data_IF_560261355509
#
_entry.id   IF_560261355509
#
_cell.length_a   1.000
_cell.length_b   1.000
_cell.length_c   1.000
_cell.angle_alpha   90.00
_cell.angle_beta   90.00
_cell.angle_gamma   90.00
#
_symmetry.space_group_name_H-M   'P 1'
#
loop_
_entity.id
_entity.type
_entity.pdbx_description
1 polymer ?
#
# COMPACT_ATOMS: atom_id res chain seq x y z
N UNK A 1 14.58 2.68 70.97
CA UNK A 1 15.51 2.50 71.85
C UNK A 1 16.84 2.95 70.81
N UNK A 2 16.49 2.97 69.35
CA UNK A 2 17.65 3.65 68.72
C UNK A 2 17.30 4.95 68.65
N UNK A 3 16.43 5.62 69.32
CA UNK A 3 16.20 7.76 68.87
C UNK A 3 16.67 7.77 70.34
N UNK A 4 16.99 7.79 71.86
CA UNK A 4 17.30 8.31 72.80
C UNK A 4 18.51 8.69 73.12
N UNK A 5 19.42 7.77 71.97
CA UNK A 5 20.90 8.46 71.79
C UNK A 5 21.24 9.54 70.74
N UNK A 6 20.29 10.24 70.41
CA UNK A 6 20.62 11.51 68.89
C UNK A 6 20.36 12.38 70.18
N UNK A 7 22.13 13.04 70.28
CA UNK A 7 21.86 14.29 71.49
C UNK A 7 21.05 15.62 70.32
N UNK A 8 20.12 15.93 71.07
CA UNK A 8 19.18 16.99 70.33
C UNK A 8 19.43 18.40 70.27
N UNK A 9 21.43 18.62 70.74
CA UNK A 9 21.97 19.46 69.24
C UNK A 9 22.02 19.49 68.17
N UNK A 10 21.85 18.23 67.71
CA UNK A 10 22.36 18.13 65.85
C UNK A 10 21.50 18.43 65.20
N UNK A 11 20.41 18.53 65.12
CA UNK A 11 19.47 18.47 64.67
C UNK A 11 18.01 19.74 64.63
N UNK A 12 17.93 21.18 64.41
CA UNK A 12 17.22 22.10 64.29
C UNK A 12 16.78 22.70 65.12
N UNK A 13 17.59 22.59 66.09
CA UNK A 13 17.38 22.96 67.97
C UNK A 13 16.00 22.23 68.20
N UNK A 14 15.12 21.01 68.01
CA UNK A 14 13.98 20.83 68.63
C UNK A 14 14.14 19.63 69.03
N UNK A 15 13.31 19.39 70.36
CA UNK A 15 13.34 18.57 71.89
C UNK A 15 12.82 17.34 70.75
N UNK A 16 13.51 16.48 71.61
CA UNK A 16 13.07 14.88 71.32
C UNK A 16 11.83 14.46 70.74
N UNK A 17 10.86 15.10 71.57
CA UNK A 17 9.36 14.80 71.56
C UNK A 17 8.75 15.37 70.40
N UNK A 18 9.21 16.61 70.19
CA UNK A 18 8.99 17.38 68.91
C UNK A 18 9.35 16.62 67.37
N UNK A 19 10.60 16.32 67.65
CA UNK A 19 11.37 14.57 66.82
C UNK A 19 10.62 13.79 66.21
N UNK A 20 10.21 12.79 67.32
CA UNK A 20 9.06 12.32 67.60
C UNK A 20 7.64 12.00 66.83
N UNK A 21 7.77 13.57 67.40
CA UNK A 21 5.76 13.91 66.47
C UNK A 21 5.51 14.28 64.93
N UNK A 22 7.01 14.96 64.90
CA UNK A 22 7.28 14.88 63.37
C UNK A 22 7.22 13.33 62.69
N UNK A 23 8.14 12.82 62.98
CA UNK A 23 8.79 11.41 62.53
C UNK A 23 7.23 10.59 62.40
N UNK A 24 6.08 10.72 63.45
CA UNK A 24 4.75 9.79 63.68
C UNK A 24 4.27 10.54 62.45
N UNK A 25 3.97 12.09 62.32
CA UNK A 25 3.12 12.76 61.15
C UNK A 25 3.58 12.35 59.65
N UNK A 26 4.96 12.09 59.56
CA UNK A 26 5.50 11.97 58.07
C UNK A 26 5.03 10.66 58.24
N UNK A 27 5.58 9.53 58.99
CA UNK A 27 4.81 8.41 58.61
C UNK A 27 3.40 7.57 58.54
N UNK A 28 2.58 8.16 58.98
CA UNK A 28 0.79 8.23 59.02
C UNK A 28 0.76 8.88 57.97
N UNK A 29 1.11 10.41 57.70
CA UNK A 29 0.77 10.98 56.68
C UNK A 29 1.42 10.41 54.83
N UNK A 30 2.42 10.34 55.22
CA UNK A 30 3.80 9.57 54.24
C UNK A 30 3.25 8.20 53.33
N UNK A 31 3.18 7.50 54.12
CA UNK A 31 2.64 6.16 53.46
C UNK A 31 1.60 6.22 52.71
N UNK A 32 0.21 6.38 53.01
CA UNK A 32 -1.10 6.54 52.14
C UNK A 32 -0.41 7.38 51.32
N UNK A 33 -0.06 8.55 51.30
CA UNK A 33 0.20 8.92 49.93
C UNK A 33 1.51 8.63 49.58
N UNK A 34 2.06 7.77 49.71
CA UNK A 34 3.21 6.60 48.92
C UNK A 34 2.88 5.40 48.41
N UNK A 35 1.48 4.89 48.98
CA UNK A 35 0.66 3.97 48.39
C UNK A 35 -0.16 4.25 47.50
N UNK A 36 -1.07 5.69 47.44
CA UNK A 36 -1.41 6.25 46.44
C UNK A 36 -0.93 6.49 45.08
N UNK A 37 0.78 7.32 45.25
CA UNK A 37 1.80 7.28 44.56
C UNK A 37 1.84 6.09 43.36
N UNK A 38 2.11 5.00 44.22
CA UNK A 38 2.67 4.00 43.98
C UNK A 38 1.49 3.23 43.14
N UNK A 39 0.18 3.31 43.18
CA UNK A 39 -0.97 3.01 42.91
C UNK A 39 -1.07 3.89 41.41
N UNK A 40 -1.25 5.12 41.80
CA UNK A 40 -1.17 5.91 40.25
C UNK A 40 -0.26 5.51 39.17
N UNK A 41 0.90 5.32 40.11
CA UNK A 41 2.10 4.73 38.65
C UNK A 41 2.30 3.61 38.41
N UNK A 42 1.85 2.89 38.77
CA UNK A 42 1.21 1.62 38.91
C UNK A 42 0.30 1.55 37.35
N UNK A 43 -0.79 2.22 37.78
CA UNK A 43 -1.88 2.34 36.75
C UNK A 43 -1.55 3.20 35.58
N UNK A 44 -0.48 3.87 35.75
CA UNK A 44 -0.20 5.04 34.61
C UNK A 44 0.71 3.71 33.62
N UNK A 45 1.80 2.94 34.13
CA UNK A 45 2.90 2.26 33.24
C UNK A 45 1.50 1.23 32.56
N UNK A 46 0.49 0.97 33.40
CA UNK A 46 -0.38 -0.43 32.53
C UNK A 46 -0.94 0.16 31.26
N UNK A 47 -1.72 1.67 31.99
CA UNK A 47 -1.99 2.04 30.60
C UNK A 47 -1.37 2.32 29.34
N UNK A 48 0.19 3.18 29.47
CA UNK A 48 1.17 3.03 28.92
C UNK A 48 1.11 1.88 27.86
N UNK A 49 1.53 1.01 28.70
CA UNK A 49 1.96 -0.46 28.12
C UNK A 49 0.94 -1.16 27.53
N UNK A 50 -0.82 -1.12 27.69
CA UNK A 50 -1.84 -1.10 26.98
C UNK A 50 -1.89 0.24 25.70
N UNK A 51 -1.52 1.17 26.28
CA UNK A 51 -1.75 2.25 24.94
C UNK A 51 -0.62 1.71 23.75
N UNK A 52 1.01 1.54 23.88
CA UNK A 52 1.36 1.22 23.33
C UNK A 52 1.03 -0.38 22.55
N UNK A 53 0.59 -1.11 22.97
CA UNK A 53 0.08 -2.35 22.94
C UNK A 53 -0.95 -2.04 21.88
N UNK A 54 -2.00 -1.50 21.77
CA UNK A 54 -2.92 -0.87 21.26
C UNK A 54 -2.83 0.04 19.88
N UNK A 55 -1.95 1.04 20.43
CA UNK A 55 -0.93 1.56 18.63
C UNK A 55 -0.44 0.69 17.97
N UNK A 56 0.27 -0.35 18.75
CA UNK A 56 0.95 -1.45 17.48
C UNK A 56 0.05 -2.35 16.80
N UNK A 57 -0.76 -2.90 17.79
CA UNK A 57 -1.95 -3.82 16.79
C UNK A 57 -2.80 -2.23 16.22
N UNK A 58 -3.20 -1.47 16.19
CA UNK A 58 -4.36 -0.31 15.33
C UNK A 58 -2.70 -0.31 14.20
N UNK A 59 -1.75 0.00 14.41
CA UNK A 59 -0.59 -0.18 13.19
C UNK A 59 -0.35 -1.20 12.18
N UNK A 60 -0.61 -2.28 12.78
CA UNK A 60 -0.57 -3.81 11.90
C UNK A 60 -1.88 -3.96 11.58
N UNK A 61 -2.93 -3.42 11.87
CA UNK A 61 -4.35 -3.43 11.35
C UNK A 61 -4.36 -2.17 9.94
N UNK A 62 -3.82 -1.34 10.59
CA UNK A 62 -4.51 0.03 9.73
C UNK A 62 -3.29 -0.52 8.35
N UNK A 63 -2.21 -1.32 8.48
CA UNK A 63 -1.36 -1.50 7.11
C UNK A 63 -1.47 -2.89 6.27
N UNK A 64 -2.43 -3.22 6.45
CA UNK A 64 -2.74 -4.29 5.64
C UNK A 64 -3.00 -4.33 4.40
N UNK A 65 -2.47 -4.37 3.28
CA UNK A 65 -2.62 -4.39 1.29
C UNK A 65 -3.33 -5.79 1.45
N UNK A 66 -4.21 -5.30 0.36
CA UNK A 66 -4.71 -6.37 -0.02
C UNK A 66 -4.03 -7.79 -0.15
N UNK A 67 -4.24 -8.61 0.28
CA UNK A 67 -3.67 -9.96 -0.21
C UNK A 67 -4.41 -10.98 -0.91
N UNK A 68 -3.41 -11.65 -2.27
CA UNK A 68 -4.19 -11.97 -3.41
C UNK A 68 -2.85 -13.06 -3.68
N UNK A 69 -3.95 -14.33 -3.85
CA UNK A 69 -3.94 -15.59 -4.18
C UNK A 69 -4.00 -16.15 -5.92
N UNK A 70 -3.10 -16.38 -6.02
CA UNK A 70 -3.18 -16.76 -7.99
C UNK A 70 -3.26 -18.27 -7.87
N UNK A 71 -4.05 -19.07 -8.38
CA UNK A 71 -4.59 -20.59 -8.17
C UNK A 71 -3.48 -21.53 -9.53
N UNK A 72 -3.46 -21.90 -9.28
CA UNK A 72 -2.84 -22.92 -10.95
C UNK A 72 -3.89 -23.10 -11.62
N UNK A 73 -3.59 -22.41 -12.91
CA UNK A 73 -4.78 -22.68 -13.81
C UNK A 73 -5.31 -24.20 -14.35
N UNK A 74 -6.56 -24.29 -14.69
CA UNK A 74 -6.77 -25.65 -15.03
C UNK A 74 -6.61 -25.72 -16.80
N UNK A 75 -5.61 -26.85 -17.01
CA UNK A 75 -5.33 -27.50 -18.45
C UNK A 75 -7.00 -28.65 -18.70
N UNK A 76 -7.33 -27.87 -19.56
CA UNK A 76 -8.96 -28.24 -20.13
C UNK A 76 -8.27 -29.29 -21.32
N UNK A 77 -6.98 -28.93 -21.76
CA UNK A 77 -7.07 -29.78 -22.77
C UNK A 77 -6.21 -31.22 -22.52
N UNK A 78 -6.42 -32.46 -23.68
CA UNK A 78 -6.38 -33.57 -22.89
C UNK A 78 -4.32 -33.54 -23.22
N UNK A 79 -3.82 -32.62 -24.17
CA UNK A 79 -2.03 -32.97 -23.93
C UNK A 79 -1.76 -32.24 -22.63
N UNK A 80 -0.73 -33.01 -22.01
CA UNK A 80 -0.34 -32.96 -20.66
C UNK A 80 0.76 -31.77 -21.32
N UNK A 81 1.67 -31.43 -22.57
CA UNK A 81 2.43 -30.81 -22.99
C UNK A 81 2.49 -29.31 -23.06
N UNK A 82 0.91 -29.28 -22.71
CA UNK A 82 0.66 -27.81 -22.77
C UNK A 82 0.21 -27.17 -21.11
N UNK A 83 0.69 -28.07 -19.98
CA UNK A 83 1.05 -27.45 -18.61
C UNK A 83 1.95 -27.07 -18.26
N UNK A 84 2.95 -27.12 -19.31
CA UNK A 84 3.96 -26.04 -18.88
C UNK A 84 3.55 -24.70 -19.47
N UNK A 85 2.76 -24.16 -20.66
CA UNK A 85 2.35 -22.94 -20.71
C UNK A 85 1.60 -22.58 -19.57
N UNK A 86 0.44 -23.51 -19.41
CA UNK A 86 -0.31 -22.88 -17.93
C UNK A 86 0.43 -22.38 -17.04
N UNK A 87 1.64 -23.12 -16.50
CA UNK A 87 2.37 -23.19 -15.39
C UNK A 87 2.77 -21.91 -15.51
N UNK A 88 3.85 -21.66 -16.98
CA UNK A 88 4.41 -20.18 -17.06
C UNK A 88 3.35 -19.35 -16.67
N UNK A 89 2.32 -19.10 -17.49
CA UNK A 89 1.33 -18.13 -17.33
C UNK A 89 1.17 -17.33 -15.77
N UNK A 90 0.86 -18.40 -15.12
CA UNK A 90 0.41 -18.52 -13.21
C UNK A 90 1.79 -18.21 -12.50
N UNK A 91 3.03 -18.54 -13.04
CA UNK A 91 4.23 -18.40 -12.68
C UNK A 91 5.11 -16.21 -12.91
N UNK A 92 4.55 -15.78 -14.19
CA UNK A 92 4.21 -14.90 -14.79
C UNK A 92 3.68 -13.83 -13.91
N UNK A 93 2.48 -14.26 -14.14
CA UNK A 93 0.84 -13.43 -12.88
C UNK A 93 1.85 -12.94 -11.69
N UNK A 94 1.68 -13.99 -10.72
CA UNK A 94 3.14 -14.03 -9.54
C UNK A 94 4.12 -13.10 -9.46
N UNK A 95 4.98 -13.13 -10.75
CA UNK A 95 6.29 -12.26 -10.63
C UNK A 95 5.70 -10.89 -10.50
N UNK A 96 4.98 -10.42 -11.71
CA UNK A 96 4.61 -9.19 -11.98
C UNK A 96 3.50 -8.80 -11.05
N UNK A 97 2.64 -9.13 -10.87
CA UNK A 97 1.80 -8.83 -9.55
C UNK A 97 3.28 -8.44 -8.61
N UNK A 98 3.57 -9.36 -8.03
CA UNK A 98 4.61 -8.82 -6.98
C UNK A 98 5.26 -7.32 -6.68
N UNK A 99 5.61 -6.94 -8.10
CA UNK A 99 5.96 -6.00 -8.14
C UNK A 99 5.22 -5.04 -7.99
N UNK A 100 3.80 -5.11 -7.65
CA UNK A 100 2.81 -3.85 -7.78
C UNK A 100 2.79 -4.29 -5.90
N UNK A 101 3.21 -2.54 -5.71
CA UNK A 101 3.38 -2.17 -4.40
C UNK A 101 1.90 -2.05 -3.31
N UNK A 102 1.02 -2.15 -4.07
CA UNK A 102 -0.49 -2.23 -3.14
C UNK A 102 -0.79 -2.82 -2.75
N UNK A 103 -0.29 -4.22 -3.85
CA UNK A 103 -0.83 -5.39 -2.93
C UNK A 103 0.21 -6.45 -2.73
N UNK A 104 -0.16 -7.95 -1.75
CA UNK A 104 0.64 -8.89 -1.12
C UNK A 104 0.25 -9.75 -2.08
N UNK A 105 0.95 -10.21 -2.69
CA UNK A 105 1.20 -11.65 -3.64
C UNK A 105 1.56 -12.82 -2.67
N UNK A 106 0.85 -13.75 -2.49
CA UNK A 106 0.82 -15.18 -2.51
C UNK A 106 2.36 -15.83 -2.77
N UNK A 107 3.11 -16.51 -2.09
CA UNK A 107 4.26 -17.28 -2.98
C UNK A 107 3.96 -17.94 -3.90
N UNK A 108 4.95 -18.81 -4.87
CA UNK A 108 4.90 -19.37 -5.86
C UNK A 108 4.40 -20.91 -5.39
N UNK A 109 5.39 -21.27 -3.91
CA UNK A 109 4.77 -22.20 -3.27
C UNK A 109 4.00 -22.21 -2.71
N UNK A 110 3.12 -21.31 -2.14
CA UNK A 110 1.61 -21.05 -1.57
C UNK A 110 0.58 -21.39 -2.49
N UNK A 111 0.70 -20.97 -3.81
CA UNK A 111 -0.48 -21.03 -4.99
C UNK A 111 0.01 -22.15 -5.72
N UNK A 112 1.36 -22.97 -6.05
CA UNK A 112 1.06 -24.04 -6.62
C UNK A 112 0.63 -25.41 -5.98
N UNK A 113 0.82 -25.04 -4.59
CA UNK A 113 0.20 -25.79 -3.46
C UNK A 113 -1.13 -25.96 -3.05
N UNK A 114 -1.76 -25.61 -3.96
CA UNK A 114 -3.05 -25.53 -4.23
C UNK A 114 -3.26 -26.72 -5.24
N UNK A 115 -2.67 -26.62 -6.12
CA UNK A 115 -2.92 -27.89 -6.97
C UNK A 115 -3.48 -29.17 -6.50
N UNK A 116 -4.85 -29.42 -7.35
CA UNK A 116 -5.50 -30.76 -6.26
C UNK A 116 -6.10 -30.96 -5.41
N UNK A 117 -6.16 -29.65 -4.89
CA UNK A 117 -6.72 -29.63 -3.02
C UNK A 117 -8.35 -29.10 -3.80
N UNK A 118 -9.02 -29.14 -3.12
CA UNK A 118 -10.48 -28.72 -3.15
C UNK A 118 -10.70 -28.11 -1.86
N UNK A 119 -10.40 -26.73 -2.13
CA UNK A 119 -10.26 -25.42 -1.24
C UNK A 119 -11.69 -24.80 -1.40
N UNK A 120 -12.35 -23.97 -0.13
CA UNK A 120 -13.55 -22.89 -0.32
C UNK A 120 -12.69 -21.76 -0.49
N UNK A 121 -13.86 -20.92 -0.68
CA UNK A 121 -13.13 -19.39 -0.45
C UNK A 121 -13.23 -19.17 0.79
N UNK A 122 -13.83 -19.69 1.96
CA UNK A 122 -13.87 -19.56 3.38
C UNK A 122 -12.42 -19.93 3.59
N UNK A 123 -11.83 -21.25 3.12
CA UNK A 123 -10.87 -21.70 3.87
C UNK A 123 -9.57 -20.90 3.05
N UNK A 124 -9.93 -20.17 2.10
CA UNK A 124 -8.61 -19.04 1.66
C UNK A 124 -8.59 -18.04 2.34
N UNK A 125 -9.77 -17.51 2.88
CA UNK A 125 -9.84 -16.28 3.83
C UNK A 125 -9.45 -16.43 5.45
N UNK A 126 -9.56 -17.57 6.08
CA UNK A 126 -9.75 -18.02 7.25
C UNK A 126 -8.08 -18.55 7.33
N UNK A 127 -7.65 -19.26 6.32
CA UNK A 127 -6.43 -20.23 6.62
C UNK A 127 -4.96 -19.16 6.00
N UNK A 128 -5.24 -18.82 4.98
CA UNK A 128 -4.26 -18.54 4.20
C UNK A 128 -4.45 -16.68 4.19
N UNK A 129 -5.77 -16.02 4.71
CA UNK A 129 -5.47 -14.66 4.40
C UNK A 129 -6.21 -14.04 3.47
N UNK A 130 -6.32 -14.48 2.45
CA UNK A 130 -6.30 -13.94 0.91
C UNK A 130 -7.70 -12.97 1.23
N UNK A 131 -7.59 -11.71 0.72
CA UNK A 131 -8.54 -11.05 0.15
C UNK A 131 -9.16 -11.37 -1.11
N UNK A 132 -8.45 -11.56 -1.97
CA UNK A 132 -8.38 -11.68 -3.52
C UNK A 132 -8.14 -13.05 -4.09
N UNK A 133 -8.57 -13.95 -5.03
CA UNK A 133 -7.72 -15.08 -5.70
C UNK A 133 -8.29 -14.98 -7.40
N UNK A 134 -6.93 -14.81 -7.77
CA UNK A 134 -7.25 -15.42 -9.31
C UNK A 134 -7.07 -17.00 -9.31
N UNK A 135 -8.17 -17.07 -10.31
CA UNK A 135 -7.89 -18.32 -11.19
C UNK A 135 -8.34 -18.49 -12.32
N UNK A 136 -8.46 -19.85 -13.28
CA UNK A 136 -8.20 -19.45 -14.53
C UNK A 136 -8.03 -21.06 -15.09
N UNK A 137 -8.74 -21.16 -16.32
CA UNK A 137 -8.54 -22.38 -17.33
C UNK A 137 -7.86 -21.79 -18.83
N UNK A 138 -7.25 -22.67 -19.42
CA UNK A 138 -6.89 -22.88 -20.48
C UNK A 138 -6.72 -23.64 -21.33
N UNK A 139 -7.51 -23.62 -22.32
CA UNK A 139 -7.74 -24.62 -23.67
C UNK A 139 -7.26 -24.28 -25.02
N UNK A 140 -6.62 -25.09 -25.34
CA UNK A 140 -5.38 -25.27 -26.45
C UNK A 140 -6.28 -25.40 -27.85
N UNK A 141 -6.41 -25.36 -28.99
CA UNK A 141 -7.07 -26.11 -30.00
C UNK A 141 -5.63 -26.02 -30.71
N UNK A 142 -5.41 -26.82 -32.11
CA UNK A 142 -4.39 -26.88 -33.21
C UNK A 142 -3.41 -25.18 -33.42
N UNK A 143 -4.98 -24.14 -33.71
CA UNK A 143 -4.07 -23.14 -34.17
C UNK A 143 -4.26 -21.95 -33.04
N UNK A 144 -4.62 -22.20 -32.21
CA UNK A 144 -5.78 -21.10 -31.18
C UNK A 144 -5.32 -21.31 -29.61
N UNK A 145 -5.35 -20.54 -28.45
CA UNK A 145 -5.67 -20.32 -27.54
C UNK A 145 -6.33 -19.55 -26.28
N UNK A 146 -7.22 -20.23 -25.81
CA UNK A 146 -8.07 -19.59 -25.13
C UNK A 146 -8.09 -19.67 -23.67
N UNK A 147 -8.06 -18.45 -23.09
CA UNK A 147 -7.96 -18.33 -21.31
C UNK A 147 -8.91 -17.66 -21.17
N UNK A 148 -9.30 -17.93 -19.74
CA UNK A 148 -10.20 -17.79 -19.05
C UNK A 148 -9.79 -17.70 -18.19
N UNK A 149 -10.20 -15.83 -17.15
CA UNK A 149 -9.34 -16.09 -16.22
C UNK A 149 -10.70 -15.10 -15.06
N UNK A 150 -10.60 -15.28 -13.89
CA UNK A 150 -11.46 -14.58 -12.82
C UNK A 150 -10.86 -13.89 -11.90
N UNK A 151 -11.20 -13.61 -10.89
CA UNK A 151 -10.99 -12.71 -10.19
C UNK A 151 -12.22 -12.84 -9.07
N UNK A 152 -11.51 -12.93 -8.08
CA UNK A 152 -12.87 -13.71 -6.50
C UNK A 152 -12.70 -12.89 -5.37
N UNK A 153 -13.53 -11.77 -4.39
CA UNK A 153 -13.35 -11.48 -3.41
C UNK A 153 -13.69 -12.85 -2.44
N UNK A 154 -12.88 -12.74 -1.67
CA UNK A 154 -12.93 -13.57 -0.36
C UNK A 154 -14.07 -13.68 0.90
N UNK A 155 -14.45 -12.10 0.53
CA UNK A 155 -15.15 -11.72 1.93
C UNK A 155 -16.52 -11.80 1.27
N UNK A 156 -17.21 -11.58 0.18
CA UNK A 156 -18.26 -11.78 -0.43
C UNK A 156 -18.67 -13.29 -0.91
N UNK A 157 -17.71 -13.76 -1.39
CA UNK A 157 -17.81 -14.91 -2.08
C UNK A 157 -17.84 -14.78 -3.41
N UNK A 158 -17.94 -13.73 -4.54
CA UNK A 158 -18.71 -13.44 -5.55
C UNK A 158 -17.28 -13.12 -6.54
N UNK A 159 -17.38 -13.54 -7.50
CA UNK A 159 -16.66 -13.53 -8.83
C UNK A 159 -16.71 -11.74 -8.84
N UNK A 160 -15.92 -10.86 -8.58
CA UNK A 160 -15.72 -9.78 -9.08
C UNK A 160 -15.36 -9.28 -10.62
N UNK A 161 -14.81 -10.12 -11.30
CA UNK A 161 -14.16 -9.68 -12.81
C UNK A 161 -14.10 -11.46 -13.41
N UNK A 162 -14.17 -11.44 -14.40
CA UNK A 162 -14.08 -12.33 -15.39
C UNK A 162 -13.89 -12.09 -16.61
N UNK A 163 -12.93 -12.51 -17.69
CA UNK A 163 -12.93 -12.31 -18.74
C UNK A 163 -12.31 -13.02 -19.83
N UNK A 164 -12.41 -13.47 -20.76
CA UNK A 164 -11.44 -14.74 -21.57
C UNK A 164 -10.46 -13.83 -23.25
N UNK A 165 -9.65 -14.43 -23.20
CA UNK A 165 -8.40 -13.86 -23.97
C UNK A 165 -8.39 -15.21 -25.37
N UNK A 166 -8.81 -15.11 -26.24
CA UNK A 166 -8.72 -15.66 -27.44
C UNK A 166 -7.65 -15.19 -28.64
N UNK A 167 -6.48 -15.97 -28.90
CA UNK A 167 -5.28 -15.72 -29.63
C UNK A 167 -5.17 -16.84 -30.48
N UNK A 168 -4.28 -16.48 -31.21
CA UNK A 168 -3.92 -17.43 -32.03
C UNK A 168 -2.23 -17.57 -32.05
N UNK A 169 -1.71 -18.77 -32.28
CA UNK A 169 -0.92 -19.32 -31.63
C UNK A 169 0.82 -19.29 -32.87
N UNK A 170 1.11 -18.07 -32.81
CA UNK A 170 1.55 -17.53 -33.70
C UNK A 170 3.22 -17.41 -32.98
N UNK A 171 2.98 -17.04 -31.64
CA UNK A 171 4.59 -16.47 -31.40
C UNK A 171 4.07 -17.01 -29.23
N UNK A 172 4.65 -17.87 -28.91
CA UNK A 172 4.02 -18.28 -27.26
C UNK A 172 4.34 -17.57 -26.36
N UNK A 173 5.30 -17.18 -26.30
CA UNK A 173 6.01 -16.44 -25.24
C UNK A 173 5.71 -14.66 -25.45
N UNK A 174 5.78 -13.94 -26.81
CA UNK A 174 5.06 -12.71 -27.19
C UNK A 174 3.50 -12.86 -26.36
N UNK A 175 2.92 -14.07 -26.76
CA UNK A 175 1.10 -14.04 -26.19
C UNK A 175 1.43 -13.83 -24.77
N UNK A 176 1.97 -14.73 -24.20
CA UNK A 176 2.07 -15.09 -22.95
C UNK A 176 2.55 -13.50 -22.09
N UNK A 177 3.60 -12.90 -22.38
CA UNK A 177 3.41 -11.27 -21.92
C UNK A 177 2.21 -10.74 -22.25
N UNK A 178 2.19 -10.77 -23.70
CA UNK A 178 0.61 -9.36 -23.66
C UNK A 178 -0.60 -10.44 -23.03
N UNK A 179 -1.24 -11.45 -22.83
CA UNK A 179 -2.13 -11.76 -21.49
C UNK A 179 -1.61 -11.36 -20.49
N UNK A 180 -0.38 -11.60 -20.25
CA UNK A 180 -0.33 -11.51 -18.87
C UNK A 180 -0.23 -9.98 -18.09
N UNK A 181 0.16 -9.27 -19.20
CA UNK A 181 -0.01 -7.47 -18.79
C UNK A 181 -1.88 -7.15 -18.67
N UNK A 182 -2.54 -7.60 -19.93
CA UNK A 182 -3.96 -7.59 -19.66
C UNK A 182 -4.55 -8.08 -18.28
N UNK A 183 -4.57 -8.98 -17.95
CA UNK A 183 -4.72 -9.65 -16.83
C UNK A 183 -3.97 -8.86 -15.42
N UNK A 184 -3.19 -8.33 -15.69
CA UNK A 184 -2.54 -7.70 -14.09
C UNK A 184 -3.12 -6.12 -14.20
N UNK A 185 -3.20 -5.43 -15.42
CA UNK A 185 -3.74 -4.43 -15.20
C UNK A 185 -5.64 -4.07 -14.56
N UNK A 186 -6.33 -5.71 -15.36
CA UNK A 186 -7.48 -5.61 -15.33
C UNK A 186 -8.11 -5.62 -13.75
N UNK A 187 -6.87 -6.56 -12.92
CA UNK A 187 -6.87 -7.53 -11.80
C UNK A 187 -6.63 -6.49 -10.84
N UNK A 188 -5.74 -5.73 -11.31
CA UNK A 188 -5.48 -4.46 -10.07
C UNK A 188 -6.08 -3.50 -9.94
N UNK A 189 -6.79 -3.03 -11.16
CA UNK A 189 -7.87 -2.03 -11.49
C UNK A 189 -9.49 -2.45 -10.70
N UNK A 190 -10.03 -3.71 -10.56
CA UNK A 190 -11.00 -4.25 -10.33
C UNK A 190 -10.79 -4.29 -8.46
N UNK A 191 -8.98 -4.71 -8.28
CA UNK A 191 -9.19 -4.72 -6.57
C UNK A 191 -9.20 -3.07 -6.24
N UNK A 192 -8.85 -2.07 -6.64
CA UNK A 192 -9.21 -0.83 -6.57
C UNK A 192 -10.62 -0.18 -6.65
N UNK A 193 -11.40 -0.78 -7.55
CA UNK A 193 -12.67 -0.21 -7.23
C UNK A 193 -13.82 -0.58 -5.90
N UNK A 194 -13.28 -2.47 -6.24
CA UNK A 194 -13.59 -2.77 -5.31
C UNK A 194 -13.28 -2.33 -3.61
N UNK A 195 -12.21 -2.20 -3.31
CA UNK A 195 -11.41 -1.66 -2.58
C UNK A 195 -11.71 0.02 -1.70
N UNK A 196 -11.97 0.68 -2.66
CA UNK A 196 -12.60 2.37 -2.95
C UNK A 196 -13.96 2.01 -1.96
N UNK A 197 -14.64 1.01 -2.91
CA UNK A 197 -16.35 1.03 -2.51
C UNK A 197 -16.42 0.69 -1.12
N UNK A 198 -15.52 -0.43 -0.39
CA UNK A 198 -15.45 -0.60 0.78
C UNK A 198 -14.83 0.37 1.73
N UNK A 199 -14.01 0.76 1.26
CA UNK A 199 -13.47 2.52 1.81
C UNK A 199 -14.42 3.40 2.14
N UNK A 200 -15.48 3.60 1.11
CA UNK A 200 -16.69 4.42 0.96
C UNK A 200 -17.82 4.16 2.49
N UNK A 201 -17.76 3.15 2.43
CA UNK A 201 -18.66 2.07 3.76
C UNK A 201 -18.11 2.20 5.04
N UNK A 202 -16.52 2.17 5.30
CA UNK A 202 -16.32 2.17 6.44
C UNK A 202 -16.53 4.14 7.13
N UNK A 203 -16.71 3.89 8.66
CA UNK A 203 -16.73 4.98 9.33
C UNK A 203 -15.12 5.56 9.52
N UNK A 204 -15.26 6.54 9.72
CA UNK A 204 -13.60 7.52 9.16
C UNK A 204 -12.57 6.92 10.33
N UNK A 205 -13.01 6.20 11.39
CA UNK A 205 -12.00 5.69 12.68
C UNK A 205 -11.72 4.77 12.63
N UNK A 206 -12.23 3.91 11.43
CA UNK A 206 -12.04 2.23 11.22
C UNK A 206 -11.42 2.47 9.45
N UNK A 207 -10.79 3.69 9.03
CA UNK A 207 -10.64 3.63 7.70
C UNK A 207 -8.31 3.55 7.70
N UNK A 208 -8.38 2.86 7.12
CA UNK A 208 -6.69 2.75 6.99
C UNK A 208 -6.11 3.46 6.43
N UNK A 209 -4.66 3.87 6.01
CA UNK A 209 -3.82 4.48 5.25
C UNK A 209 -4.37 4.40 3.64
N UNK A 210 -4.74 3.07 3.74
CA UNK A 210 -4.27 2.66 2.29
C UNK A 210 -6.16 3.00 1.52
N UNK A 211 -7.28 2.90 2.63
CA UNK A 211 -8.69 3.63 2.16
C UNK A 211 -8.68 5.03 1.66
N UNK A 212 -7.66 5.34 2.78
CA UNK A 212 -7.53 7.12 2.61
C UNK A 212 -7.21 7.35 1.43
N UNK A 213 -5.76 6.74 0.79
CA UNK A 213 -5.05 6.53 -0.50
C UNK A 213 -5.64 6.54 -1.30
N UNK A 214 -6.73 5.31 -1.30
CA UNK A 214 -7.54 5.10 -2.24
C UNK A 214 -8.57 6.30 -3.01
N UNK A 215 -9.19 6.84 -1.57
CA UNK A 215 -10.34 8.34 -1.50
C UNK A 215 -9.69 9.47 -2.14
N UNK A 216 -8.56 9.46 -1.53
CA UNK A 216 -7.61 10.60 -1.98
C UNK A 216 -7.44 10.89 -3.56
N UNK A 217 -7.20 9.18 -3.91
CA UNK A 217 -6.55 9.12 -5.72
C UNK A 217 -7.80 9.21 -6.62
N UNK A 218 -9.03 8.83 -6.14
CA UNK A 218 -10.36 9.12 -6.57
C UNK A 218 -11.05 10.22 -6.70
N UNK A 219 -10.71 11.21 -5.25
CA UNK A 219 -10.90 12.97 -5.28
C UNK A 219 -9.86 13.15 -6.58
N UNK A 220 -8.57 12.70 -6.45
CA UNK A 220 -7.73 13.95 -7.54
C UNK A 220 -7.98 13.87 -9.04
N UNK A 221 -8.95 12.71 -9.48
CA UNK A 221 -9.22 12.14 -10.97
C UNK A 221 -10.39 13.21 -11.11
N UNK A 222 -11.23 13.72 -10.22
CA UNK A 222 -12.45 14.51 -11.17
C UNK A 222 -11.92 15.94 -11.80
N UNK A 223 -10.52 16.18 -11.30
CA UNK A 223 -9.97 17.74 -11.94
C UNK A 223 -11.11 19.02 -11.19
N UNK A 224 -11.28 18.94 -9.88
CA UNK A 224 -12.66 20.01 -9.48
C UNK A 224 -11.37 20.35 -8.35
N UNK A 225 -11.91 21.39 -8.20
CA UNK A 225 -11.35 22.60 -7.25
C UNK A 225 -11.42 21.63 -5.43
N UNK A 226 -12.88 21.61 -5.02
CA UNK A 226 -13.52 21.20 -4.21
C UNK A 226 -12.48 20.22 -3.79
N UNK A 227 -12.52 18.97 -4.83
CA UNK A 227 -12.38 17.81 -4.76
C UNK A 227 -11.05 17.23 -4.68
N UNK A 228 -10.22 18.51 -5.40
CA UNK A 228 -8.36 18.67 -5.24
C UNK A 228 -7.98 19.07 -3.60
N UNK A 229 -9.23 20.23 -2.88
CA UNK A 229 -9.11 20.06 -1.83
C UNK A 229 -9.11 19.04 -0.62
N UNK A 230 -10.16 18.48 -0.70
CA UNK A 230 -11.06 17.19 -0.33
C UNK A 230 -9.80 15.98 -0.37
N UNK A 231 -9.19 15.35 -1.41
CA UNK A 231 -8.02 14.86 -1.86
C UNK A 231 -7.07 15.21 -1.14
N UNK A 232 -6.66 16.15 -1.12
CA UNK A 232 -5.29 16.43 -0.31
C UNK A 232 -5.06 16.13 1.38
N UNK A 233 -6.98 16.71 1.85
CA UNK A 233 -6.77 16.33 3.19
C UNK A 233 -7.25 14.59 3.41
N UNK A 234 -7.59 13.93 2.17
CA UNK A 234 -7.34 12.53 2.43
C UNK A 234 -6.41 11.55 2.62
N UNK A 235 -5.41 12.24 1.67
CA UNK A 235 -3.95 12.05 2.10
C UNK A 235 -3.08 12.57 2.78
N UNK A 236 -2.99 13.85 3.99
CA UNK A 236 -2.26 13.97 4.71
C UNK A 236 -3.20 12.50 5.95
N UNK A 237 -4.49 12.59 5.91
CA UNK A 237 -4.93 11.38 6.95
C UNK A 237 -4.36 9.50 6.49
N UNK A 238 -4.22 9.72 5.53
CA UNK A 238 -3.09 8.71 5.00
C UNK A 238 -1.83 8.64 5.74
N UNK A 239 -1.09 9.46 5.43
CA UNK A 239 0.06 10.08 5.91
C UNK A 239 -0.31 10.24 7.56
N UNK A 240 -0.68 10.46 8.31
CA UNK A 240 -1.07 10.64 9.53
C UNK A 240 -1.46 8.78 10.03
N UNK A 241 -1.86 7.91 9.50
CA UNK A 241 -2.16 6.54 9.50
C UNK A 241 -1.15 5.67 9.45
N UNK A 242 -0.27 5.83 8.80
CA UNK A 242 0.82 5.65 7.90
C UNK A 242 2.25 6.33 7.47
N UNK A 243 2.93 6.64 8.76
CA UNK A 243 4.08 8.05 7.92
C UNK A 243 5.48 7.58 7.58
N UNK A 244 5.15 5.70 6.81
CA UNK A 244 6.29 5.16 6.77
C UNK A 244 5.50 4.60 5.36
N UNK A 245 4.55 4.69 4.75
CA UNK A 245 3.96 4.79 3.08
C UNK A 245 4.41 5.54 2.47
N UNK A 246 5.10 5.59 1.41
CA UNK A 246 5.49 6.50 0.15
C UNK A 246 4.42 6.67 -0.50
N UNK A 247 3.40 6.17 -0.73
CA UNK A 247 2.14 6.37 -1.42
C UNK A 247 1.48 7.99 -1.71
N UNK A 248 0.99 7.56 -0.09
CA UNK A 248 0.08 9.13 0.24
C UNK A 248 1.10 9.92 0.12
N UNK A 249 2.39 10.21 0.42
CA UNK A 249 3.15 11.20 0.06
C UNK A 249 3.12 11.60 -1.62
N UNK A 250 3.27 10.39 -2.15
CA UNK A 250 3.50 10.79 -4.01
C UNK A 250 2.19 11.14 -4.64
N UNK A 251 1.06 10.40 -4.18
CA UNK A 251 -0.20 11.38 -4.36
C UNK A 251 -0.58 12.50 -3.60
N UNK A 252 0.06 12.95 -2.70
CA UNK A 252 -0.05 14.63 -2.33
C UNK A 252 0.42 15.26 -3.07
N UNK A 253 1.96 15.34 -3.53
CA UNK A 253 2.72 15.88 -4.54
C UNK A 253 1.85 15.74 -5.91
N UNK A 254 1.45 15.05 -6.40
CA UNK A 254 0.25 15.44 -7.54
C UNK A 254 -0.58 15.71 -7.57
N UNK A 255 -1.51 15.57 -6.28
CA UNK A 255 -2.28 16.72 -5.81
C UNK A 255 -1.88 18.08 -5.98
N UNK A 256 -1.25 18.43 -5.46
CA UNK A 256 -0.94 19.73 -5.55
C UNK A 256 0.03 20.37 -6.31
N UNK A 257 0.81 19.16 -7.50
CA UNK A 257 0.96 19.63 -8.88
C UNK A 257 -0.41 20.11 -9.60
N UNK A 258 -1.52 19.34 -9.32
CA UNK A 258 -2.66 19.35 -10.72
C UNK A 258 -2.97 21.05 -9.70
N UNK A 259 -3.08 21.33 -8.54
CA UNK A 259 -3.76 21.96 -7.78
C UNK A 259 -3.00 23.51 -8.57
N UNK A 260 -1.81 23.74 -8.65
CA UNK A 260 -0.89 24.50 -9.74
C UNK A 260 -1.51 24.71 -10.58
N UNK A 261 -1.60 23.38 -11.59
CA UNK A 261 -1.30 23.68 -12.97
C UNK A 261 -2.89 23.93 -13.42
N UNK A 262 -3.80 23.48 -12.57
CA UNK A 262 -5.45 24.13 -12.95
C UNK A 262 -5.71 25.27 -12.44
N UNK A 263 -4.64 25.98 -11.75
CA UNK A 263 -5.06 27.40 -10.81
C UNK A 263 -6.02 27.28 -10.00
N UNK A 264 -6.12 26.41 -9.43
CA UNK A 264 -6.94 26.56 -7.66
C UNK A 264 -5.75 26.53 -6.60
N UNK A 265 -4.39 26.66 -6.85
CA UNK A 265 -3.60 27.55 -5.77
C UNK A 265 -2.62 28.27 -6.90
N UNK A 266 -2.03 29.00 -5.90
CA UNK A 266 -0.65 29.59 -6.36
C UNK A 266 0.89 28.91 -6.30
N UNK A 267 1.01 28.79 -7.40
CA UNK A 267 3.09 28.22 -7.28
C UNK A 267 3.54 28.27 -6.04
N UNK A 268 3.70 29.54 -5.77
CA UNK A 268 4.49 29.90 -4.77
C UNK A 268 4.08 29.59 -3.29
N UNK A 269 2.65 28.78 -3.33
CA UNK A 269 2.07 28.77 -2.03
C UNK A 269 2.47 26.74 -1.77
N UNK A 270 2.14 25.89 -3.14
CA UNK A 270 2.00 24.96 -3.04
C UNK A 270 3.40 24.24 -3.52
N UNK A 271 4.24 24.77 -4.01
CA UNK A 271 5.78 24.41 -4.36
C UNK A 271 6.08 24.19 -3.21
N UNK A 272 6.30 24.22 -2.12
CA UNK A 272 7.16 23.59 -1.00
C UNK A 272 6.70 22.32 -0.90
N UNK A 273 5.27 22.57 -0.44
CA UNK A 273 4.95 21.14 0.61
C UNK A 273 4.85 20.17 -0.58
N UNK A 274 4.64 20.36 -1.89
CA UNK A 274 4.97 19.33 -2.83
C UNK A 274 6.20 19.25 -3.12
N UNK A 275 7.57 19.56 -3.26
CA UNK A 275 8.14 19.11 -2.41
C UNK A 275 8.78 18.17 -1.71
N UNK A 276 8.54 19.17 -0.35
CA UNK A 276 8.38 18.31 0.73
C UNK A 276 8.16 16.42 0.67
N UNK A 277 6.80 16.71 -0.02
CA UNK A 277 6.04 15.62 -0.11
C UNK A 277 6.95 14.78 -1.11
N UNK A 278 7.50 15.16 -1.65
CA UNK A 278 8.12 14.27 -3.01
C UNK A 278 9.15 13.69 -2.31
N UNK A 279 10.31 14.52 -1.68
CA UNK A 279 11.19 14.13 -0.94
C UNK A 279 11.05 12.87 -0.02
N UNK A 280 10.12 13.50 1.11
CA UNK A 280 9.57 12.17 1.82
C UNK A 280 9.44 11.20 0.77
N UNK A 281 8.60 10.94 -0.07
CA UNK A 281 8.33 9.90 -0.79
C UNK A 281 9.45 9.31 -1.27
N UNK A 282 9.79 9.44 -1.85
CA UNK A 282 11.82 9.19 -2.59
C UNK A 282 12.99 8.99 -1.67
N UNK A 283 12.47 8.88 -0.46
CA UNK A 283 13.16 8.76 1.31
C UNK A 283 13.13 7.33 1.73
N UNK A 284 11.54 7.35 1.97
CA UNK A 284 10.65 5.92 2.00
C UNK A 284 10.90 5.00 0.99
N UNK A 285 11.17 5.19 -0.17
CA UNK A 285 10.98 4.19 -1.38
C UNK A 285 11.33 4.97 -2.54
N UNK A 286 12.87 4.91 -3.01
CA UNK A 286 13.40 5.66 -4.06
C UNK A 286 12.96 4.79 -5.40
N UNK A 287 12.45 3.61 -5.10
CA UNK A 287 11.87 2.86 -6.40
C UNK A 287 10.59 2.62 -6.47
N UNK A 288 9.80 3.53 -5.61
CA UNK A 288 8.07 3.69 -5.62
C UNK A 288 7.74 4.28 -6.86
N UNK A 289 6.91 3.53 -8.23
CA UNK A 289 6.72 4.06 -9.61
C UNK A 289 5.93 4.80 -9.48
N UNK A 290 4.75 5.67 -8.67
CA UNK A 290 4.14 6.90 -8.37
C UNK A 290 5.17 8.14 -8.51
N UNK A 291 5.92 7.90 -7.39
CA UNK A 291 7.09 8.76 -6.80
C UNK A 291 8.31 9.28 -7.97
N UNK A 292 8.58 7.96 -8.82
CA UNK A 292 9.69 8.10 -10.02
C UNK A 292 8.85 9.06 -10.92
N UNK A 293 7.47 8.63 -11.25
CA UNK A 293 6.50 8.84 -12.62
C UNK A 293 5.95 10.47 -12.41
N UNK A 294 6.07 11.10 -10.90
CA UNK A 294 5.60 12.46 -10.38
C UNK A 294 7.28 13.02 -11.08
N UNK A 295 8.27 13.02 -10.77
CA UNK A 295 9.70 12.93 -10.68
C UNK A 295 9.56 13.33 -12.04
N UNK A 296 9.28 12.13 -13.10
CA UNK A 296 9.37 12.04 -14.76
C UNK A 296 8.92 13.44 -15.32
N UNK A 297 7.55 13.68 -14.48
CA UNK A 297 6.76 14.57 -14.75
C UNK A 297 7.11 15.70 -14.53
N UNK A 298 7.88 16.03 -13.29
CA UNK A 298 8.05 17.42 -12.90
C UNK A 298 9.77 17.81 -13.70
N UNK A 299 10.60 16.77 -14.26
CA UNK A 299 11.28 16.50 -15.09
C UNK A 299 10.98 17.41 -16.55
N UNK A 300 10.07 16.92 -16.99
CA UNK A 300 9.32 16.78 -18.78
C UNK A 300 9.00 18.70 -18.45
N UNK A 301 8.20 18.85 -17.75
CA UNK A 301 7.93 20.26 -17.39
C UNK A 301 8.74 21.76 -17.25
N UNK A 302 10.47 20.85 -16.55
CA UNK A 302 11.28 21.55 -17.08
C UNK A 302 12.46 21.18 -18.34
N UNK A 303 12.00 20.97 -19.24
CA UNK A 303 12.53 20.14 -20.33
C UNK A 303 14.37 19.41 -19.98
N UNK A 304 14.14 18.99 -18.39
CA UNK A 304 15.05 18.15 -18.50
C UNK A 304 14.89 16.65 -18.63
N UNK A 305 14.81 16.43 -19.86
CA UNK A 305 14.89 15.23 -20.52
C UNK A 305 16.12 13.94 -20.04
N UNK A 306 16.51 14.13 -19.80
CA UNK A 306 17.94 13.46 -19.49
C UNK A 306 17.05 12.64 -18.17
N UNK A 307 17.24 13.63 -17.03
CA UNK A 307 16.37 13.35 -15.91
C UNK A 307 14.65 12.40 -15.81
N UNK A 308 14.07 13.13 -16.98
CA UNK A 308 12.72 12.66 -17.45
C UNK A 308 12.55 11.23 -17.88
N UNK A 309 13.91 11.03 -18.75
CA UNK A 309 13.95 9.57 -18.70
C UNK A 309 14.68 8.70 -18.02
N UNK A 310 15.52 8.92 -17.34
CA UNK A 310 15.69 8.39 -15.92
C UNK A 310 14.66 7.64 -15.00
N UNK A 311 13.98 8.82 -14.62
CA UNK A 311 12.53 8.41 -13.58
C UNK A 311 11.52 7.50 -14.08
N UNK A 312 11.28 7.74 -15.79
CA UNK A 312 10.22 7.13 -16.12
C UNK A 312 10.89 6.09 -16.32
N UNK A 313 12.16 5.70 -16.73
CA UNK A 313 12.43 4.26 -16.73
C UNK A 313 12.20 3.41 -15.36
N UNK A 314 12.58 4.46 -14.40
CA UNK A 314 12.54 3.83 -12.80
C UNK A 314 11.29 3.65 -13.03
N UNK A 315 9.96 4.21 -12.92
CA UNK A 315 8.51 3.88 -12.44
C UNK A 315 8.10 2.94 -14.10
N UNK A 316 8.80 2.50 -15.18
CA UNK A 316 8.64 1.44 -15.76
C UNK A 316 8.69 0.17 -15.01
N UNK A 317 9.81 0.26 -15.05
CA UNK A 317 10.31 -1.27 -14.62
C UNK A 317 9.54 -1.32 -12.77
N UNK A 318 9.28 -0.29 -12.31
CA UNK A 318 8.18 -1.10 -11.11
C UNK A 318 7.01 -1.38 -11.52
N UNK A 319 6.13 -0.71 -12.38
CA UNK A 319 4.60 -0.56 -12.60
C UNK A 319 4.82 -0.42 -14.19
N UNK A 320 5.16 -1.71 -15.13
CA UNK A 320 5.13 -1.83 -16.25
C UNK A 320 3.78 -1.80 -17.31
N UNK A 321 2.47 -2.17 -16.54
CA UNK A 321 1.50 -2.30 -17.13
C UNK A 321 0.28 -0.97 -16.64
N UNK A 322 1.07 0.08 -15.23
CA UNK A 322 -0.09 1.08 -15.36
C UNK A 322 0.14 2.27 -16.44
N UNK A 323 -0.73 2.58 -17.29
CA UNK A 323 -1.35 3.89 -18.38
C UNK A 323 -0.30 4.46 -17.97
N UNK A 324 -0.59 5.84 -16.75
CA UNK A 324 0.06 6.77 -16.70
C UNK A 324 1.62 6.71 -16.18
N UNK A 325 2.01 5.62 -16.40
CA UNK A 325 3.79 4.99 -16.42
C UNK A 325 4.23 4.65 -17.64
N UNK A 326 3.20 3.81 -18.79
CA UNK A 326 3.42 4.16 -20.05
C UNK A 326 3.36 5.26 -20.74
N UNK A 327 2.57 6.03 -20.49
CA UNK A 327 2.12 7.27 -21.12
C UNK A 327 4.00 7.78 -20.89
N UNK A 328 4.48 8.43 -19.78
CA UNK A 328 5.52 9.09 -19.36
C UNK A 328 6.82 8.41 -19.53
N UNK A 329 6.80 7.29 -19.89
CA UNK A 329 7.92 6.54 -20.29
C UNK A 329 7.49 7.09 -21.91
N UNK A 330 7.25 6.59 -22.75
CA UNK A 330 6.50 6.77 -24.16
C UNK A 330 7.32 8.12 -24.26
N UNK A 331 6.47 9.38 -23.46
CA UNK A 331 7.22 10.74 -23.87
C UNK A 331 8.65 10.51 -23.79
N UNK A 332 9.02 9.94 -22.52
CA UNK A 332 10.39 10.46 -22.58
C UNK A 332 11.46 9.48 -23.66
N UNK A 333 11.18 8.40 -23.87
CA UNK A 333 11.89 8.16 -25.18
C UNK A 333 11.93 9.10 -26.38
N UNK A 334 10.22 9.40 -26.67
CA UNK A 334 9.86 10.51 -28.09
C UNK A 334 11.26 11.83 -27.75
N UNK A 335 11.57 12.31 -26.58
CA UNK A 335 12.02 13.04 -26.20
C UNK A 335 13.56 13.47 -26.56
N UNK A 336 13.83 11.73 -26.11
CA UNK A 336 15.19 11.22 -26.23
C UNK A 336 15.88 11.21 -27.64
N UNK A 337 14.20 11.20 -28.78
CA UNK A 337 14.63 10.37 -30.25
C UNK A 337 14.19 9.01 -30.29
N UNK A 338 14.14 8.25 -29.50
CA UNK A 338 13.65 6.85 -29.44
C UNK A 338 12.20 6.55 -29.38
N UNK A 339 12.15 7.45 -30.94
CA UNK A 339 10.71 7.38 -31.45
C UNK A 339 10.44 5.58 -31.54
N UNK A 340 11.38 4.80 -32.37
CA UNK A 340 10.80 3.22 -32.64
C UNK A 340 10.11 2.85 -31.13
N UNK A 341 10.54 2.99 -30.32
CA UNK A 341 10.29 2.59 -28.85
C UNK A 341 9.30 2.95 -28.37
N UNK A 342 9.49 4.50 -28.20
CA UNK A 342 7.80 5.16 -27.59
C UNK A 342 6.58 4.81 -28.72
N UNK A 343 6.65 4.74 -29.62
CA UNK A 343 5.63 3.94 -30.41
C UNK A 343 4.92 2.54 -29.75
N UNK A 344 6.23 1.31 -29.78
CA UNK A 344 6.06 0.06 -29.11
C UNK A 344 4.83 0.57 -27.23
N UNK A 345 5.58 1.38 -26.91
CA UNK A 345 5.31 1.80 -25.13
C UNK A 345 3.32 2.55 -25.66
N UNK A 346 3.46 3.23 -26.70
CA UNK A 346 1.94 3.72 -26.54
C UNK A 346 0.99 2.86 -27.36
N UNK A 347 1.41 2.21 -28.11
CA UNK A 347 0.52 1.04 -28.49
C UNK A 347 0.15 -0.19 -27.53
N UNK A 348 1.18 -0.09 -27.04
CA UNK A 348 1.01 -1.18 -25.61
C UNK A 348 -0.46 -0.42 -23.91
N UNK A 349 0.14 0.50 -24.35
CA UNK A 349 -1.00 1.82 -23.34
C UNK A 349 -2.30 1.48 -24.31
N UNK A 350 -2.42 2.40 -25.30
CA UNK A 350 -3.81 1.64 -26.11
C UNK A 350 -4.51 0.36 -25.73
N UNK A 351 -3.78 -0.48 -25.99
CA UNK A 351 -4.18 -2.30 -25.53
C UNK A 351 -4.94 -2.31 -24.51
N UNK A 352 -4.26 -1.43 -23.19
CA UNK A 352 -4.91 -1.84 -22.32
C UNK A 352 -5.70 -0.68 -21.58
N UNK A 353 -6.62 0.33 -22.32
CA UNK A 353 -7.27 1.44 -22.53
C UNK A 353 -9.08 0.86 -23.16
#
# INVERSE_FOLDING_TARGET
IVVDNISTDIILGMSSESLMQILFIVLIAGFPISLVAAFVFKKQIIMDEVLDDYESLKQVITNKKPKIGIMPFENLNEDKDADFLVDGIVEDLITELSMVKEISVATRKTCFGFRDKDCTSQSFKDEWGFDYVVSGSIRSSEDRLRISVELSDMDDDEVIWSNKYDKVKSDIFSLQDEIVTQIIYSVIGEIEITSLKRAHRKPTESMTSYDYTLKGRALNQKFEKEANAEAIRMLDAAIEADSLNPLPHSWKACTLGQSMFLGFKDKEEVMPAMLESLSKANELNDNDWNTNRILAEANLTMDNFEQTKFFATKAYRSNPSNPHVLSIYGESLLRNGDIDTAIKIFEKMYELE
#
